data_IF_489826734404
#
_entry.id   IF_489826734404
#
_cell.length_a   1.000
_cell.length_b   1.000
_cell.length_c   1.000
_cell.angle_alpha   90.00
_cell.angle_beta   90.00
_cell.angle_gamma   90.00
#
_symmetry.space_group_name_H-M   'P 1'
#
loop_
_entity.id
_entity.type
_entity.pdbx_description
1 polymer ?
#
# COMPACT_ATOMS: atom_id res chain seq x y z
N UNK A 1 -37.91 -1.11 -5.98
CA UNK A 1 -37.31 -1.41 -4.47
C UNK A 1 -36.45 0.18 -4.10
N UNK A 2 -36.83 0.97 -3.32
CA UNK A 2 -36.20 2.19 -2.85
C UNK A 2 -35.27 2.09 -1.80
N UNK A 3 -34.21 2.13 -2.19
CA UNK A 3 -32.96 2.24 -0.66
C UNK A 3 -33.24 3.08 0.25
N UNK A 4 -33.25 2.80 1.49
CA UNK A 4 -33.78 3.81 2.75
C UNK A 4 -32.34 4.11 3.23
N UNK A 5 -31.63 5.42 3.35
CA UNK A 5 -30.68 5.76 4.49
C UNK A 5 -30.70 5.34 5.27
N UNK A 6 -29.51 4.78 6.21
CA UNK A 6 -29.61 4.87 7.59
C UNK A 6 -29.36 5.88 8.52
N UNK A 7 -29.70 6.37 9.65
CA UNK A 7 -30.05 7.16 10.18
C UNK A 7 -28.36 7.16 11.36
N UNK A 8 -28.01 8.43 11.70
CA UNK A 8 -26.91 8.56 12.55
C UNK A 8 -26.75 7.33 13.76
N UNK A 9 -27.91 7.09 14.66
CA UNK A 9 -27.70 6.36 15.46
C UNK A 9 -27.90 5.04 14.98
N UNK A 10 -28.64 4.47 14.31
CA UNK A 10 -28.27 2.96 12.92
C UNK A 10 -26.93 2.59 12.71
N UNK A 11 -26.26 3.75 12.07
CA UNK A 11 -25.04 3.68 11.72
C UNK A 11 -24.29 3.37 12.76
N UNK A 12 -23.71 4.12 14.13
CA UNK A 12 -23.37 4.15 15.54
C UNK A 12 -24.05 2.89 15.81
N UNK A 13 -24.77 2.35 16.07
CA UNK A 13 -25.00 0.90 16.26
C UNK A 13 -24.50 -0.17 16.14
N UNK A 14 -24.56 -0.21 14.28
CA UNK A 14 -24.04 -0.81 13.44
C UNK A 14 -22.59 -0.73 13.47
N UNK A 15 -21.63 -0.16 13.77
CA UNK A 15 -20.42 0.38 13.90
C UNK A 15 -20.27 -0.45 15.49
N UNK A 16 -20.58 -0.22 16.60
CA UNK A 16 -20.54 -0.85 17.90
C UNK A 16 -20.58 -2.40 17.48
N UNK A 17 -21.92 -2.97 16.77
CA UNK A 17 -21.69 -4.41 16.98
C UNK A 17 -21.00 -5.06 16.29
N UNK A 18 -20.31 -4.24 15.19
CA UNK A 18 -19.08 -4.90 14.21
C UNK A 18 -17.78 -4.69 14.83
N UNK A 19 -18.04 -3.48 15.97
CA UNK A 19 -16.49 -3.24 16.51
C UNK A 19 -16.57 -4.65 17.30
N UNK A 20 -17.67 -5.14 18.27
CA UNK A 20 -17.63 -6.20 18.92
C UNK A 20 -17.24 -7.25 18.33
N UNK A 21 -18.17 -7.62 17.01
CA UNK A 21 -17.55 -9.11 16.26
C UNK A 21 -16.32 -9.21 15.89
N UNK A 22 -15.48 -7.62 15.88
CA UNK A 22 -13.53 -7.68 15.35
C UNK A 22 -13.50 -8.41 16.84
N UNK A 23 -13.46 -7.66 17.72
CA UNK A 23 -13.14 -8.15 19.00
C UNK A 23 -13.64 -9.35 19.34
N UNK A 24 -14.43 -9.84 19.11
CA UNK A 24 -14.58 -11.36 19.24
C UNK A 24 -13.85 -12.37 19.00
N UNK A 25 -13.73 -12.13 17.35
CA UNK A 25 -12.68 -13.05 16.28
C UNK A 25 -11.78 -12.89 16.29
N UNK A 26 -10.97 -11.71 17.04
CA UNK A 26 -9.22 -11.63 17.84
C UNK A 26 -9.32 -12.60 19.17
N UNK A 27 -10.51 -12.32 20.10
CA UNK A 27 -9.80 -12.93 21.06
C UNK A 27 -10.08 -14.81 20.88
N UNK A 28 -11.18 -15.21 19.61
CA UNK A 28 -10.65 -16.43 19.31
C UNK A 28 -9.55 -16.75 18.71
N UNK A 29 -9.18 -15.74 17.31
CA UNK A 29 -7.91 -16.64 16.96
C UNK A 29 -6.67 -16.59 18.26
N UNK A 30 -6.70 -15.96 19.52
CA UNK A 30 -5.91 -15.68 20.35
C UNK A 30 -5.67 -17.21 21.42
N UNK A 31 -6.83 -18.04 21.21
CA UNK A 31 -7.10 -18.88 22.47
C UNK A 31 -5.92 -19.69 22.16
N UNK A 32 -5.23 -20.15 21.37
CA UNK A 32 -4.39 -21.13 20.50
C UNK A 32 -3.36 -20.99 20.26
N UNK A 33 -2.11 -21.44 19.90
CA UNK A 33 -1.05 -21.15 18.87
C UNK A 33 -1.20 -21.25 17.44
N UNK A 34 -2.21 -22.00 17.38
CA UNK A 34 -2.56 -22.76 15.53
C UNK A 34 -3.32 -21.29 15.18
N UNK A 35 -4.50 -20.75 15.75
CA UNK A 35 -4.92 -19.34 15.46
C UNK A 35 -4.30 -18.28 15.41
N UNK A 36 -3.86 -17.98 16.27
CA UNK A 36 -2.96 -17.00 16.61
C UNK A 36 -1.56 -17.02 15.27
N UNK A 37 -1.16 -18.37 15.37
CA UNK A 37 -0.57 -18.24 13.43
C UNK A 37 -1.87 -18.56 12.27
N UNK A 38 -2.67 -18.58 12.24
CA UNK A 38 -3.14 -18.63 11.32
C UNK A 38 -3.71 -17.04 10.54
N UNK A 39 -4.20 -16.39 12.08
CA UNK A 39 -4.22 -15.12 12.06
C UNK A 39 -2.80 -14.06 11.36
N UNK A 40 -2.05 -14.60 11.79
CA UNK A 40 -0.56 -13.81 11.49
C UNK A 40 -0.06 -14.24 10.14
N UNK A 41 -0.38 -15.42 9.83
CA UNK A 41 -0.26 -16.17 8.20
C UNK A 41 -1.32 -15.75 7.24
N UNK A 42 -2.12 -14.74 8.04
CA UNK A 42 -3.56 -14.25 7.36
C UNK A 42 -2.86 -12.50 7.49
N UNK A 43 -2.84 -11.86 8.21
CA UNK A 43 -2.09 -10.67 8.42
C UNK A 43 -0.80 -10.73 7.21
N UNK A 44 0.48 -11.63 7.11
CA UNK A 44 1.25 -11.91 6.30
C UNK A 44 1.13 -11.60 5.12
N UNK A 45 -0.03 -11.84 4.76
CA UNK A 45 -0.46 -11.89 3.25
C UNK A 45 -1.02 -10.61 2.59
N UNK A 46 -0.84 -9.51 3.80
CA UNK A 46 -0.83 -7.85 3.31
C UNK A 46 0.45 -7.27 3.24
N UNK A 47 0.66 -6.13 2.06
CA UNK A 47 1.84 -5.72 1.91
C UNK A 47 2.29 -5.51 3.47
N UNK A 48 3.21 -5.47 3.63
CA UNK A 48 4.49 -5.16 4.66
C UNK A 48 5.53 -3.94 4.43
N UNK A 49 4.17 -2.93 4.66
CA UNK A 49 5.18 -1.67 4.68
C UNK A 49 5.74 -1.29 5.27
N UNK A 50 6.66 -0.45 5.26
CA UNK A 50 8.18 -0.19 6.02
C UNK A 50 7.72 0.36 7.14
N UNK A 51 8.74 0.35 8.38
CA UNK A 51 7.69 1.46 10.08
C UNK A 51 7.74 2.66 9.39
N UNK A 52 8.39 3.30 8.50
CA UNK A 52 7.55 4.98 8.43
C UNK A 52 6.60 5.06 7.87
N UNK A 53 6.02 3.98 7.15
CA UNK A 53 4.85 3.76 6.57
C UNK A 53 3.65 3.47 7.14
N UNK A 54 4.16 2.61 8.16
CA UNK A 54 3.01 1.80 8.99
C UNK A 54 2.85 3.16 10.22
N UNK A 55 3.67 3.79 10.39
CA UNK A 55 3.70 4.85 11.94
C UNK A 55 2.53 6.13 10.69
N UNK A 56 3.29 6.34 9.06
CA UNK A 56 1.77 7.43 8.48
C UNK A 56 0.88 6.51 8.58
N UNK A 57 0.68 5.44 7.92
CA UNK A 57 -1.04 4.61 7.92
C UNK A 57 -1.49 5.08 9.25
N UNK A 58 -0.74 4.72 10.36
CA UNK A 58 -1.51 4.35 11.71
C UNK A 58 -2.04 5.59 12.11
N UNK A 59 -1.43 6.78 11.96
CA UNK A 59 -1.52 8.28 12.49
C UNK A 59 -2.49 8.77 11.62
N UNK A 60 -2.82 8.48 10.35
CA UNK A 60 -3.62 9.08 9.43
C UNK A 60 -5.42 7.96 9.62
N UNK A 61 -5.19 7.03 10.21
CA UNK A 61 -6.31 5.79 9.91
C UNK A 61 -6.12 5.13 10.87
N UNK A 62 -6.51 5.48 12.16
CA UNK A 62 -6.46 4.65 13.46
C UNK A 62 -7.22 3.44 13.19
N UNK A 63 -6.73 2.16 13.20
CA UNK A 63 -7.81 0.35 12.86
C UNK A 63 -7.73 0.60 11.56
N UNK A 64 -6.64 0.72 10.52
CA UNK A 64 -6.82 0.58 9.50
C UNK A 64 -6.46 -0.80 8.98
N UNK A 65 -6.54 -1.62 8.51
CA UNK A 65 -6.73 -3.49 8.76
C UNK A 65 -6.32 -4.21 7.15
N UNK A 66 -6.29 -3.44 6.02
CA UNK A 66 -5.64 -3.69 4.60
C UNK A 66 -5.70 -2.45 4.31
N UNK A 67 -4.20 -2.01 3.64
CA UNK A 67 -4.61 -0.72 3.06
C UNK A 67 -3.58 -1.10 1.21
N UNK A 68 -3.93 -0.15 0.34
CA UNK A 68 -3.43 -0.77 -1.22
C UNK A 68 -3.64 0.86 -1.64
N UNK A 69 -3.13 1.05 -3.10
CA UNK A 69 -3.35 1.93 -3.79
C UNK A 69 -4.77 1.94 -4.90
N UNK A 70 -5.44 2.79 -5.15
CA UNK A 70 -6.68 2.89 -5.53
C UNK A 70 -6.95 1.98 -6.73
N UNK A 71 -5.67 2.29 -7.37
CA UNK A 71 -5.84 0.94 -9.09
C UNK A 71 -5.49 -0.51 -8.62
N UNK A 72 -4.95 -0.61 -7.20
CA UNK A 72 -4.87 -2.16 -6.82
C UNK A 72 -6.07 -2.76 -6.45
N UNK A 73 -7.13 -1.72 -5.69
CA UNK A 73 -8.16 -2.19 -5.09
C UNK A 73 -9.33 -2.45 -6.31
N UNK A 74 -9.58 -1.62 -7.30
CA UNK A 74 -9.93 -1.75 -8.79
C UNK A 74 -9.58 -3.04 -9.35
N UNK A 75 -8.43 -3.52 -9.22
CA UNK A 75 -7.84 -4.62 -9.73
C UNK A 75 -8.48 -5.96 -9.36
N UNK A 76 -8.70 -6.11 -7.97
CA UNK A 76 -9.24 -6.94 -6.57
C UNK A 76 -10.89 -6.68 -6.80
N UNK A 77 -11.52 -5.90 -7.56
CA UNK A 77 -12.67 -5.88 -8.00
C UNK A 77 -13.68 -4.77 -6.82
N UNK A 78 -13.01 -4.07 -5.83
CA UNK A 78 -13.52 -2.86 -4.96
C UNK A 78 -13.06 -1.87 -5.48
N UNK A 79 -13.64 -0.42 -4.88
CA UNK A 79 -13.94 0.46 -5.92
C UNK A 79 -13.97 1.63 -4.02
N UNK A 80 -12.92 2.59 -4.13
CA UNK A 80 -12.92 3.20 -3.20
C UNK A 80 -14.31 4.45 -3.01
N UNK A 81 -14.97 4.59 -2.19
CA UNK A 81 -16.27 5.13 -2.02
C UNK A 81 -15.92 6.57 -2.09
N UNK A 82 -16.67 7.17 -2.55
CA UNK A 82 -16.64 8.86 -3.35
C UNK A 82 -16.48 9.47 -1.83
N UNK A 83 -15.53 10.19 -1.90
CA UNK A 83 -15.63 10.97 -0.47
C UNK A 83 -14.77 10.87 0.65
N UNK A 84 -13.59 9.71 0.15
CA UNK A 84 -13.01 8.75 1.08
C UNK A 84 -11.82 9.76 1.00
N UNK A 85 -10.60 9.55 2.19
CA UNK A 85 -9.71 10.55 2.38
C UNK A 85 -8.65 9.50 1.99
N UNK A 86 -7.48 10.18 1.21
CA UNK A 86 -6.56 8.92 1.08
C UNK A 86 -5.50 9.08 2.36
N UNK A 87 -4.77 8.32 2.75
CA UNK A 87 -3.68 7.96 3.22
C UNK A 87 -2.60 8.09 2.58
N UNK A 88 -1.69 8.71 3.33
CA UNK A 88 -0.44 9.50 2.62
C UNK A 88 0.67 8.38 2.55
N UNK A 89 1.52 7.90 1.71
CA UNK A 89 2.67 7.06 2.19
C UNK A 89 4.08 7.69 1.60
N UNK A 90 4.92 7.27 2.04
CA UNK A 90 5.76 7.61 1.28
C UNK A 90 6.39 6.94 0.02
N UNK A 91 6.45 6.63 -0.91
CA UNK A 91 6.68 5.69 -2.12
C UNK A 91 8.36 6.12 -2.68
N UNK A 92 9.39 5.13 -2.67
CA UNK A 92 10.36 5.42 -3.49
C UNK A 92 10.46 5.72 -5.00
N UNK A 93 11.58 6.98 -5.05
CA UNK A 93 11.65 7.16 -6.36
C UNK A 93 12.92 6.25 -7.21
N UNK A 94 12.59 5.20 -7.49
CA UNK A 94 13.51 4.51 -8.95
C UNK A 94 14.12 4.96 -9.64
N UNK A 95 15.32 5.72 -10.07
CA UNK A 95 16.44 6.12 -10.70
C UNK A 95 16.87 4.74 -11.66
N UNK A 96 17.35 4.94 -12.78
CA UNK A 96 18.05 4.11 -13.66
C UNK A 96 19.67 4.75 -13.89
N UNK A 97 20.71 3.52 -13.25
CA UNK A 97 21.91 4.00 -13.61
C UNK A 97 22.59 3.20 -14.33
N UNK A 98 23.93 3.50 -15.26
CA UNK A 98 24.76 3.06 -16.06
C UNK A 98 26.77 2.81 -15.78
N UNK A 99 26.88 2.40 -15.81
CA UNK A 99 28.51 2.47 -15.79
C UNK A 99 29.43 2.94 -17.09
N UNK A 100 29.76 3.86 -16.86
CA UNK A 100 30.04 4.90 -18.09
C UNK A 100 31.72 3.63 -18.11
N UNK A 101 32.40 4.39 -19.62
CA UNK A 101 33.80 4.05 -19.85
C UNK A 101 35.02 3.92 -18.36
N UNK A 102 34.71 4.48 -17.45
CA UNK A 102 35.61 5.35 -16.47
C UNK A 102 35.40 4.14 -15.21
N UNK A 103 34.08 3.56 -14.93
CA UNK A 103 33.20 2.73 -14.41
C UNK A 103 32.23 3.72 -13.28
N UNK A 104 32.23 4.85 -13.83
CA UNK A 104 31.78 5.88 -12.74
C UNK A 104 29.87 5.77 -12.81
N UNK A 105 29.20 5.55 -12.15
CA UNK A 105 27.85 5.72 -12.12
C UNK A 105 27.11 6.85 -13.01
N UNK A 106 26.40 6.96 -13.49
CA UNK A 106 25.60 7.69 -14.44
C UNK A 106 24.37 7.74 -14.36
N UNK A 107 23.12 8.43 -14.04
CA UNK A 107 22.36 8.66 -14.17
C UNK A 107 21.70 8.00 -15.90
N UNK A 108 20.96 7.18 -16.25
CA UNK A 108 20.77 7.34 -17.87
C UNK A 108 19.74 8.51 -18.06
N UNK A 109 19.19 9.55 -17.22
CA UNK A 109 18.55 10.38 -17.78
C UNK A 109 19.57 11.49 -18.57
N UNK A 110 20.90 11.48 -17.77
CA UNK A 110 22.20 12.44 -18.57
C UNK A 110 22.91 11.73 -19.44
N UNK A 111 22.77 10.51 -19.64
CA UNK A 111 23.12 9.99 -20.88
C UNK A 111 23.62 10.67 -22.06
N UNK A 112 24.40 10.49 -23.07
CA UNK A 112 24.03 11.28 -24.82
C UNK A 112 23.34 10.11 -25.88
N UNK A 113 22.63 10.41 -26.47
CA UNK A 113 22.14 9.82 -27.36
C UNK A 113 22.24 8.31 -27.90
N UNK A 114 23.56 8.35 -28.27
CA UNK A 114 24.26 6.87 -28.63
C UNK A 114 24.67 5.70 -27.34
N UNK A 115 24.85 6.47 -26.19
CA UNK A 115 24.67 5.98 -25.31
C UNK A 115 23.23 4.92 -24.59
N UNK A 116 22.20 6.23 -25.01
CA UNK A 116 20.81 5.75 -25.02
C UNK A 116 20.34 5.07 -25.71
N UNK A 117 20.52 4.28 -26.95
CA UNK A 117 20.68 4.02 -27.83
C UNK A 117 21.12 2.18 -27.39
N UNK A 118 22.58 2.37 -27.19
CA UNK A 118 22.97 1.08 -26.68
C UNK A 118 22.28 0.24 -25.74
N UNK A 119 21.60 1.40 -23.86
CA UNK A 119 21.18 0.85 -23.30
C UNK A 119 19.61 0.32 -23.81
N UNK A 120 19.30 1.10 -24.44
CA UNK A 120 18.12 0.38 -25.56
C UNK A 120 18.41 -0.90 -25.89
N UNK A 121 18.95 -1.23 -27.34
CA UNK A 121 19.48 -2.30 -27.24
C UNK A 121 20.06 -3.66 -26.69
N UNK A 122 19.95 -2.95 -25.04
CA UNK A 122 20.45 -3.96 -24.19
C UNK A 122 22.05 -4.16 -24.01
N UNK A 123 22.65 -3.65 -25.04
CA UNK A 123 24.26 -3.22 -24.64
C UNK A 123 24.97 -3.34 -23.38
N UNK A 124 24.53 -2.00 -22.88
CA UNK A 124 24.98 -1.54 -21.12
C UNK A 124 23.92 -2.00 -20.11
N UNK A 125 24.40 -2.36 -19.08
CA UNK A 125 23.42 -3.38 -18.11
C UNK A 125 23.11 -1.91 -17.50
N UNK A 126 22.15 -1.79 -17.01
CA UNK A 126 21.10 -0.62 -16.19
C UNK A 126 20.93 -1.25 -14.98
N UNK A 127 20.94 -0.50 -13.86
CA UNK A 127 20.86 -0.57 -12.55
C UNK A 127 19.72 -0.13 -12.06
N UNK A 128 19.04 -0.01 -11.14
CA UNK A 128 18.32 0.26 -10.44
C UNK A 128 18.48 0.85 -8.96
N UNK A 129 18.32 1.93 -8.83
CA UNK A 129 18.85 2.99 -7.16
C UNK A 129 17.31 3.72 -6.78
N UNK A 130 17.45 3.90 -5.52
CA UNK A 130 16.45 4.65 -4.87
C UNK A 130 16.90 6.06 -4.98
N UNK A 131 16.56 7.23 -5.46
CA UNK A 131 16.97 8.43 -6.09
C UNK A 131 16.50 9.38 -4.88
N UNK A 132 15.09 8.86 -4.24
CA UNK A 132 14.30 9.60 -2.94
C UNK A 132 13.26 8.90 -2.55
N UNK A 133 12.28 9.96 -2.17
CA UNK A 133 11.07 9.64 -1.95
C UNK A 133 9.61 10.37 -2.45
N UNK A 134 9.06 10.36 -2.71
CA UNK A 134 7.62 11.14 -3.29
C UNK A 134 6.58 10.51 -1.90
N UNK A 135 5.68 11.38 -2.46
CA UNK A 135 4.19 10.79 -1.70
C UNK A 135 3.66 10.29 -2.38
N UNK A 136 2.98 8.64 -1.95
CA UNK A 136 1.79 8.04 -2.56
C UNK A 136 0.61 8.13 -1.89
N UNK A 137 -0.53 7.14 -2.38
CA UNK A 137 -2.42 7.62 -1.75
C UNK A 137 -2.56 5.88 -1.91
N UNK A 138 -2.62 5.87 -0.25
CA UNK A 138 -3.57 4.63 -0.45
C UNK A 138 -4.55 5.06 0.31
N UNK A 139 -5.69 3.62 0.25
CA UNK A 139 -6.83 3.51 1.14
C UNK A 139 -7.00 2.18 1.80
N UNK A 140 -7.96 1.82 3.13
CA UNK A 140 -7.99 0.83 3.53
C UNK A 140 -9.69 0.27 2.79
N UNK A 141 -9.66 -0.67 3.26
CA UNK A 141 -9.99 -1.66 2.95
C UNK A 141 -11.73 -1.43 3.41
N UNK A 142 -11.70 -0.85 4.55
CA UNK A 142 -12.95 -0.19 4.91
C UNK A 142 -13.56 0.98 4.22
N UNK A 143 -12.83 1.56 3.54
CA UNK A 143 -12.82 2.88 2.60
C UNK A 143 -13.47 2.42 0.82
N UNK A 144 -13.48 0.86 0.71
CA UNK A 144 -13.96 0.04 -0.80
C UNK A 144 -15.44 -0.20 -0.48
#
# INVERSE_FOLDING_TARGET
MTYRRKTAQEIKAAVQDLSQEAKNKVEEYAQDSEGIRAYLDFMSKFYQYSPRNNALIKESFEGALAVKGFKQWKEEGFSVRKGEKAIEILIPSIAKYYKDTEGKLVPVSAADPLTKERIQNKEIPVMKQVAGFTKGHVFDITQT
#
